data_IF_166824995209
#
_entry.id   IF_166824995209
#
_cell.length_a   1.000
_cell.length_b   1.000
_cell.length_c   1.000
_cell.angle_alpha   90.00
_cell.angle_beta   90.00
_cell.angle_gamma   90.00
#
_symmetry.space_group_name_H-M   'P 1'
#
loop_
_entity.id
_entity.type
_entity.pdbx_description
1 polymer ?
#
# COMPACT_ATOMS: atom_id res chain seq x y z
N UNK A 1 -3.75 -23.74 1.57
CA UNK A 1 -3.77 -22.53 0.47
C UNK A 1 -3.65 -21.24 1.12
N UNK A 2 -2.44 -20.21 0.98
CA UNK A 2 -2.33 -19.43 1.86
C UNK A 2 -2.53 -18.14 0.95
N UNK A 3 -2.89 -17.01 1.32
CA UNK A 3 -3.55 -15.40 0.99
C UNK A 3 -2.39 -15.02 1.28
N UNK A 4 -1.43 -14.59 0.60
CA UNK A 4 -0.43 -13.40 0.85
C UNK A 4 -1.05 -11.98 0.85
N UNK A 5 -1.43 -11.64 1.98
CA UNK A 5 -1.65 -10.39 1.30
C UNK A 5 -1.10 -8.94 1.32
N UNK A 6 0.18 -9.11 1.43
CA UNK A 6 1.46 -8.19 1.47
C UNK A 6 2.39 -8.86 0.93
N UNK A 7 3.02 -8.63 0.20
CA UNK A 7 4.29 -8.78 -0.81
C UNK A 7 4.66 -7.83 -2.21
N UNK A 8 6.05 -7.54 -2.01
CA UNK A 8 7.13 -6.64 -2.58
C UNK A 8 7.60 -7.40 -3.87
N UNK A 9 7.30 -8.13 -4.44
CA UNK A 9 7.28 -8.75 -5.97
C UNK A 9 8.02 -8.27 -6.83
N UNK A 10 7.87 -6.66 -6.48
CA UNK A 10 8.07 -5.67 -7.89
C UNK A 10 9.82 -5.16 -7.14
N UNK A 11 10.19 -5.79 -6.11
CA UNK A 11 11.59 -5.12 -5.84
C UNK A 11 12.71 -5.44 -6.58
N UNK A 12 14.17 -4.88 -6.57
CA UNK A 12 14.94 -4.68 -7.38
C UNK A 12 15.52 -6.34 -6.89
N UNK A 13 15.36 -6.55 -5.46
CA UNK A 13 15.88 -8.05 -5.01
C UNK A 13 15.31 -9.10 -5.47
N UNK A 14 14.54 -9.13 -6.50
CA UNK A 14 13.84 -10.08 -7.29
C UNK A 14 14.37 -10.24 -8.40
N UNK A 15 14.73 -9.51 -9.23
CA UNK A 15 15.38 -9.27 -10.39
C UNK A 15 15.87 -10.20 -11.45
N UNK A 16 16.91 -11.64 -10.71
CA UNK A 16 17.15 -12.24 -10.97
C UNK A 16 16.18 -13.39 -11.01
N UNK A 17 15.52 -13.76 -10.08
CA UNK A 17 14.47 -15.18 -10.26
C UNK A 17 13.53 -14.70 -10.09
N UNK A 18 12.77 -13.20 -9.95
CA UNK A 18 11.20 -13.16 -9.83
C UNK A 18 10.04 -13.83 -10.63
N UNK A 19 10.41 -14.45 -11.89
CA UNK A 19 9.51 -15.03 -12.85
C UNK A 19 9.22 -16.51 -12.33
N UNK A 20 10.72 -17.03 -11.52
CA UNK A 20 10.91 -18.38 -11.23
C UNK A 20 9.89 -18.43 -9.76
N UNK A 21 10.31 -17.56 -8.87
CA UNK A 21 9.48 -17.30 -7.67
C UNK A 21 8.33 -17.62 -8.14
N UNK A 22 7.85 -17.12 -8.73
CA UNK A 22 5.81 -16.41 -9.04
C UNK A 22 5.41 -17.49 -9.66
N UNK A 23 5.87 -17.84 -10.08
CA UNK A 23 5.57 -19.44 -11.04
C UNK A 23 5.89 -20.49 -10.05
N UNK A 24 6.58 -20.63 -8.91
CA UNK A 24 6.45 -21.68 -8.19
C UNK A 24 5.38 -21.04 -7.04
N UNK A 25 4.47 -20.28 -6.53
CA UNK A 25 4.04 -19.99 -5.73
C UNK A 25 2.69 -20.83 -5.39
N UNK A 26 1.93 -20.52 -6.75
CA UNK A 26 0.28 -21.47 -6.87
C UNK A 26 0.77 -22.75 -6.64
N UNK A 27 2.38 -23.46 -7.06
CA UNK A 27 2.26 -24.98 -7.13
C UNK A 27 2.82 -25.13 -5.63
N UNK A 28 3.46 -24.24 -4.57
CA UNK A 28 3.72 -24.37 -3.86
C UNK A 28 2.28 -23.97 -2.42
N UNK A 29 1.39 -24.09 -2.92
CA UNK A 29 -0.07 -23.72 -1.86
C UNK A 29 -0.09 -22.02 -2.02
N UNK A 30 0.25 -21.26 -2.70
CA UNK A 30 0.41 -19.52 -2.23
C UNK A 30 -0.11 -18.88 -3.04
N UNK A 31 -1.25 -18.88 -2.94
CA UNK A 31 -2.13 -17.70 -4.07
C UNK A 31 -3.97 -17.17 -3.17
N UNK A 32 -4.36 -16.38 -3.47
CA UNK A 32 -3.67 -15.56 -3.86
C UNK A 32 -2.79 -14.35 -3.23
N UNK A 33 -2.16 -13.45 -4.07
CA UNK A 33 -1.01 -13.06 -3.29
C UNK A 33 -1.15 -11.33 -4.25
N UNK A 34 -1.19 -10.16 -3.02
CA UNK A 34 -1.72 -8.96 -3.09
C UNK A 34 -0.38 -8.18 -3.56
N UNK A 35 0.00 -7.53 -4.30
CA UNK A 35 1.74 -7.27 -4.93
C UNK A 35 1.32 -5.66 -4.39
N UNK A 36 2.11 -4.70 -3.27
CA UNK A 36 1.91 -3.79 -2.84
C UNK A 36 3.20 -2.51 -2.87
N UNK A 37 2.69 -1.56 -3.75
CA UNK A 37 3.63 -0.51 -4.24
C UNK A 37 4.21 0.36 -3.22
N UNK A 38 5.60 0.84 -2.72
CA UNK A 38 6.34 1.11 -2.16
C UNK A 38 6.90 3.04 -2.78
N UNK A 39 6.67 2.98 -4.07
CA UNK A 39 7.27 4.09 -4.76
C UNK A 39 6.50 3.69 -6.33
N UNK A 40 6.71 5.23 -7.13
CA UNK A 40 6.24 5.15 -8.41
C UNK A 40 6.74 4.12 -9.06
N UNK A 41 8.00 3.90 -9.15
CA UNK A 41 8.38 3.01 -10.20
C UNK A 41 7.79 1.15 -10.25
N UNK A 42 7.50 1.04 -8.49
CA UNK A 42 6.56 0.10 -7.99
C UNK A 42 4.98 -0.15 -8.69
N UNK A 43 4.70 1.21 -8.79
CA UNK A 43 3.36 1.29 -9.00
C UNK A 43 3.22 0.75 -10.35
N UNK A 44 4.77 1.19 -11.57
CA UNK A 44 4.39 0.70 -12.47
C UNK A 44 4.71 -0.76 -12.75
N UNK A 45 5.03 -1.13 -12.11
CA UNK A 45 5.86 -2.85 -12.15
C UNK A 45 4.44 -3.74 -11.57
N UNK A 46 4.00 -3.38 -10.43
CA UNK A 46 3.14 -3.89 -9.99
C UNK A 46 1.97 -3.79 -10.88
N UNK A 47 1.83 -2.96 -11.29
CA UNK A 47 0.18 -3.13 -12.50
C UNK A 47 0.96 -4.03 -13.44
N UNK A 48 1.94 -4.22 -14.28
CA UNK A 48 2.46 -5.12 -14.88
C UNK A 48 2.18 -7.05 -14.51
N UNK A 49 2.27 -6.85 -13.08
CA UNK A 49 2.81 -8.22 -12.27
C UNK A 49 1.17 -8.83 -12.15
N UNK A 50 0.14 -7.72 -11.95
CA UNK A 50 -1.18 -7.90 -12.57
C UNK A 50 -1.54 -8.68 -13.50
N UNK A 51 -1.02 -7.53 -14.49
CA UNK A 51 -1.69 -7.95 -15.87
C UNK A 51 -0.73 -9.54 -16.23
N UNK A 52 0.57 -9.39 -15.92
CA UNK A 52 0.87 -11.23 -16.14
C UNK A 52 0.74 -12.58 -15.25
N UNK A 53 0.38 -12.41 -14.07
CA UNK A 53 0.15 -13.45 -13.55
C UNK A 53 -1.67 -13.17 -12.88
N UNK A 54 -1.99 -14.43 -13.43
CA UNK A 54 -3.89 -14.05 -13.17
C UNK A 54 -4.39 -14.53 -11.28
N UNK A 55 -3.15 -14.60 -10.79
CA UNK A 55 -3.31 -14.69 -9.03
C UNK A 55 -2.40 -13.89 -8.31
N UNK A 56 -1.89 -12.43 -9.18
CA UNK A 56 -1.66 -11.52 -8.47
C UNK A 56 -2.60 -10.33 -8.66
N UNK A 57 -2.77 -9.76 -7.49
CA UNK A 57 -3.90 -8.35 -7.46
C UNK A 57 -2.77 -7.37 -7.18
N UNK A 58 -3.05 -6.03 -6.97
CA UNK A 58 -1.94 -4.87 -6.57
C UNK A 58 -2.61 -4.08 -5.82
N UNK A 59 -1.88 -3.55 -5.49
CA UNK A 59 -2.11 -1.99 -4.94
C UNK A 59 -1.12 -0.85 -5.33
N UNK A 60 -1.94 0.42 -5.43
CA UNK A 60 -0.92 1.51 -6.03
C UNK A 60 -1.16 2.41 -4.79
N UNK A 61 0.21 2.91 -4.60
CA UNK A 61 0.67 3.92 -3.17
C UNK A 61 1.98 4.56 -3.40
N UNK A 62 2.35 5.58 -2.43
CA UNK A 62 3.90 6.06 -2.16
C UNK A 62 3.83 5.88 -1.00
N UNK A 63 4.73 4.78 -0.25
CA UNK A 63 5.59 5.13 1.16
C UNK A 63 5.72 6.17 1.57
N UNK A 64 5.71 6.47 2.45
CA UNK A 64 6.07 7.73 3.33
C UNK A 64 7.76 8.05 3.07
N UNK A 65 8.49 7.09 3.06
CA UNK A 65 9.70 6.92 2.84
C UNK A 65 10.58 7.42 1.01
N UNK A 66 9.18 7.34 0.55
CA UNK A 66 9.04 8.29 -1.13
C UNK A 66 8.10 9.05 -1.09
N UNK A 67 7.46 9.74 -0.75
CA UNK A 67 6.68 10.81 -0.76
C UNK A 67 6.89 11.92 -1.31
N UNK A 68 8.17 12.45 -1.09
CA UNK A 68 8.61 13.52 -2.03
C UNK A 68 8.51 13.17 -3.39
N UNK A 69 8.28 12.02 -3.95
CA UNK A 69 8.27 12.24 -5.63
C UNK A 69 6.63 12.49 -5.73
N UNK A 70 5.74 12.85 -5.39
CA UNK A 70 4.79 12.81 -4.86
C UNK A 70 3.91 14.23 -5.71
N UNK A 71 2.87 14.27 -6.86
CA UNK A 71 2.27 15.44 -6.91
C UNK A 71 1.33 15.17 -7.34
N UNK A 72 0.38 15.98 -7.79
CA UNK A 72 -1.17 16.17 -8.20
C UNK A 72 -1.21 15.12 -9.18
N UNK A 73 -0.41 15.49 -9.95
CA UNK A 73 -0.42 14.46 -11.59
C UNK A 73 -0.28 13.52 -11.70
N UNK A 74 0.64 13.22 -10.14
CA UNK A 74 0.89 11.60 -10.40
C UNK A 74 -0.15 10.97 -9.26
N UNK A 75 -0.74 11.40 -8.19
CA UNK A 75 -1.95 11.02 -7.73
C UNK A 75 -3.02 10.89 -8.78
N UNK A 76 -3.27 11.98 -9.75
CA UNK A 76 -4.50 11.61 -10.52
C UNK A 76 -3.84 10.23 -11.67
N UNK A 77 -2.93 10.32 -12.39
CA UNK A 77 -1.77 9.00 -12.86
C UNK A 77 -2.34 7.66 -11.59
N UNK A 78 -2.22 7.63 -10.43
CA UNK A 78 -2.29 6.23 -9.77
C UNK A 78 -4.06 6.10 -9.56
N UNK A 79 -4.92 7.48 -9.71
CA UNK A 79 -6.34 7.53 -9.69
C UNK A 79 -6.31 6.75 -11.05
N UNK A 80 -5.80 6.48 -12.52
CA UNK A 80 -6.43 6.16 -13.49
C UNK A 80 -5.68 4.71 -13.39
N UNK A 81 -5.14 4.21 -12.77
CA UNK A 81 -4.59 3.47 -12.71
C UNK A 81 -5.41 2.21 -11.50
N UNK A 82 -5.60 2.90 -10.80
CA UNK A 82 -7.01 1.83 -9.24
C UNK A 82 -8.11 1.80 -9.95
N UNK A 83 -8.58 2.42 -11.47
CA UNK A 83 -9.42 1.69 -12.33
C UNK A 83 -9.19 0.29 -13.09
N UNK A 84 -8.33 -0.47 -12.60
CA UNK A 84 -7.76 -1.69 -13.17
C UNK A 84 -8.06 -2.34 -12.43
N UNK A 85 -9.10 -3.63 -13.14
CA UNK A 85 -9.67 -4.68 -12.21
C UNK A 85 -8.93 -5.21 -11.32
N UNK A 86 -7.42 -5.47 -10.89
CA UNK A 86 -6.83 -6.17 -10.29
C UNK A 86 -6.13 -5.51 -9.39
N UNK A 87 -6.44 -3.79 -9.36
CA UNK A 87 -6.10 -3.35 -8.47
C UNK A 87 -7.10 -2.91 -7.63
N UNK A 88 -6.49 -3.40 -6.22
CA UNK A 88 -7.70 -3.70 -5.31
C UNK A 88 -7.27 -2.76 -3.72
N UNK A 89 -6.61 -2.02 -3.70
CA UNK A 89 -6.53 -1.01 -2.79
C UNK A 89 -5.67 0.22 -3.12
N UNK A 90 -5.66 1.14 -2.31
CA UNK A 90 -4.63 2.18 -2.72
C UNK A 90 -3.63 2.19 -1.20
N UNK A 91 -2.52 1.55 -1.72
CA UNK A 91 -1.36 1.19 -0.64
C UNK A 91 -0.31 0.92 -1.12
N UNK A 92 1.00 0.88 -0.58
CA UNK A 92 1.56 1.42 0.95
C UNK A 92 1.28 2.91 0.98
N UNK A 93 0.51 3.08 1.97
CA UNK A 93 0.62 4.73 2.83
C UNK A 93 0.57 4.67 4.02
N UNK A 94 1.10 6.36 4.38
CA UNK A 94 1.24 6.17 6.06
C UNK A 94 1.80 6.90 6.61
N UNK A 95 2.80 6.67 7.59
CA UNK A 95 3.69 7.32 8.20
C UNK A 95 4.94 6.59 9.02
N UNK A 96 5.90 6.96 8.57
CA UNK A 96 7.25 6.29 8.67
C UNK A 96 7.93 7.70 9.73
N UNK A 97 8.44 7.26 11.25
CA UNK A 97 9.27 8.53 12.09
C UNK A 97 10.42 8.14 12.50
N UNK A 98 10.06 6.40 11.93
CA UNK A 98 12.14 5.65 12.33
C UNK A 98 13.00 6.34 11.26
N UNK A 99 12.48 6.22 10.15
CA UNK A 99 13.36 6.83 9.26
C UNK A 99 13.44 8.15 8.85
N UNK A 100 14.44 8.46 9.10
CA UNK A 100 14.82 10.22 8.67
C UNK A 100 14.71 10.72 6.90
N UNK A 101 14.17 10.03 6.22
CA UNK A 101 13.79 10.12 4.26
C UNK A 101 13.39 11.28 4.25
N UNK A 102 11.71 11.50 4.19
CA UNK A 102 11.24 13.04 4.30
C UNK A 102 10.55 13.23 5.70
N UNK A 103 10.01 14.58 5.64
CA UNK A 103 9.64 15.54 7.10
C UNK A 103 8.71 15.45 7.34
N UNK A 104 7.95 14.77 8.35
CA UNK A 104 6.72 14.47 9.20
C UNK A 104 5.51 15.64 8.35
N UNK A 105 6.19 17.16 7.82
CA UNK A 105 5.05 17.82 7.22
C UNK A 105 4.81 17.06 5.93
N UNK A 106 5.73 16.44 5.17
CA UNK A 106 5.60 16.37 3.60
C UNK A 106 4.87 14.98 3.72
N UNK A 107 5.49 13.97 4.69
CA UNK A 107 4.81 12.49 4.92
C UNK A 107 3.01 12.69 5.17
N UNK A 108 2.83 13.52 6.22
CA UNK A 108 1.49 14.10 6.69
C UNK A 108 0.45 14.34 5.16
N UNK A 109 0.87 15.12 4.74
CA UNK A 109 0.49 16.15 2.98
C UNK A 109 -0.17 14.79 2.79
N UNK A 110 0.94 14.20 1.96
CA UNK A 110 0.98 12.84 1.00
C UNK A 110 -0.09 11.85 1.55
N UNK A 111 -0.06 11.64 2.78
CA UNK A 111 -0.56 10.55 3.80
C UNK A 111 -2.30 11.13 3.37
N UNK A 112 -2.34 12.22 4.08
CA UNK A 112 -3.60 12.53 3.54
C UNK A 112 -4.17 12.87 2.18
N UNK A 113 -3.64 12.71 1.54
CA UNK A 113 -3.78 12.72 -0.09
C UNK A 113 -4.56 11.60 -0.48
N UNK A 114 -3.58 10.33 -0.07
CA UNK A 114 -3.33 9.62 -0.99
C UNK A 114 -4.81 8.58 0.32
N UNK A 115 -5.22 8.82 1.52
CA UNK A 115 -6.37 8.75 2.03
C UNK A 115 -7.66 9.15 1.56
N UNK A 116 -7.64 10.39 0.93
CA UNK A 116 -8.26 10.97 -0.44
C UNK A 116 -8.60 10.49 -1.16
N UNK A 117 -8.15 10.31 -2.27
CA UNK A 117 -7.73 8.88 -3.43
C UNK A 117 -8.05 7.77 -3.31
N UNK A 118 -7.93 7.19 -1.84
CA UNK A 118 -8.88 6.40 -1.67
C UNK A 118 -10.17 6.13 -1.56
N UNK A 119 -10.68 7.21 -0.89
CA UNK A 119 -12.33 7.35 -0.93
C UNK A 119 -12.80 8.02 -2.35
N UNK A 120 -11.70 8.55 -3.52
CA UNK A 120 -12.26 9.00 -5.07
C UNK A 120 -12.64 7.76 -5.72
N UNK A 121 -11.68 6.65 -5.19
CA UNK A 121 -11.75 5.25 -6.27
C UNK A 121 -12.75 4.59 -5.36
N UNK A 122 -13.12 4.49 -3.95
CA UNK A 122 -14.01 3.52 -3.21
C UNK A 122 -13.28 2.39 -3.34
N UNK A 123 -11.64 2.66 -3.06
CA UNK A 123 -10.44 1.19 -2.72
C UNK A 123 -10.53 1.10 -1.16
N UNK A 124 -10.36 0.13 -0.45
CA UNK A 124 -9.64 -0.16 1.17
C UNK A 124 -8.22 0.82 0.85
N UNK A 125 -7.56 0.65 1.75
CA UNK A 125 -6.52 1.22 2.14
C UNK A 125 -5.49 -0.11 2.66
N UNK A 126 -3.59 0.31 2.44
CA UNK A 126 -3.02 -0.35 3.02
C UNK A 126 -1.96 0.30 3.68
N UNK A 127 -2.10 0.28 4.97
CA UNK A 127 -1.58 1.54 6.05
C UNK A 127 -0.49 0.80 6.57
N UNK A 128 1.08 1.49 6.18
CA UNK A 128 2.61 1.69 7.40
C UNK A 128 2.16 2.62 7.85
N UNK A 129 2.74 1.91 9.61
CA UNK A 129 3.04 2.54 10.64
C UNK A 129 4.01 2.82 11.35
N UNK A 130 4.83 3.71 11.71
CA UNK A 130 6.32 3.48 12.27
C UNK A 130 6.64 4.16 13.07
N UNK A 131 6.48 3.98 14.32
CA UNK A 131 6.59 5.17 15.57
C UNK A 131 6.04 6.34 15.49
N UNK A 132 4.56 6.09 14.60
CA UNK A 132 3.47 7.13 14.40
C UNK A 132 2.17 6.71 15.12
N UNK A 133 1.82 5.64 15.40
CA UNK A 133 0.38 5.24 16.71
C UNK A 133 -0.23 6.01 16.40
N UNK A 134 -0.25 6.83 17.62
CA UNK A 134 -1.29 8.05 17.69
C UNK A 134 -1.85 9.25 16.28
N UNK A 135 -0.69 9.81 15.97
CA UNK A 135 -0.74 10.15 14.74
C UNK A 135 -1.63 9.68 13.51
N UNK A 136 -0.83 7.93 13.40
CA UNK A 136 -1.85 7.94 12.02
C UNK A 136 -3.03 7.37 12.24
N UNK A 137 -3.35 6.75 13.23
CA UNK A 137 -4.80 7.02 13.98
C UNK A 137 -5.34 8.34 13.63
N UNK A 138 -4.95 9.41 13.98
CA UNK A 138 -6.24 10.36 14.49
C UNK A 138 -6.28 11.18 12.97
N UNK A 139 -4.98 10.96 12.40
CA UNK A 139 -5.48 11.29 10.62
C UNK A 139 -6.35 10.24 10.11
N UNK A 140 -6.69 9.32 9.97
CA UNK A 140 -7.56 8.39 9.65
C UNK A 140 -8.46 8.12 9.95
N UNK A 141 -8.76 8.29 11.40
CA UNK A 141 -9.97 8.95 11.92
C UNK A 141 -10.76 10.72 11.27
N UNK A 142 -10.09 11.11 11.42
CA UNK A 142 -10.29 12.61 10.87
C UNK A 142 -10.81 12.72 9.38
N UNK A 143 -9.81 11.99 8.50
CA UNK A 143 -9.93 11.70 7.48
C UNK A 143 -10.94 10.46 6.81
N UNK A 144 -11.59 9.89 8.02
CA UNK A 144 -12.36 8.77 7.52
C UNK A 144 -12.20 7.68 6.58
N UNK A 145 -10.92 7.08 7.00
CA UNK A 145 -10.19 5.98 6.10
C UNK A 145 -10.71 4.90 6.05
N UNK A 146 -11.71 4.32 7.20
CA UNK A 146 -12.34 3.44 7.67
C UNK A 146 -13.97 3.25 6.75
N UNK A 147 -14.08 4.28 5.66
CA UNK A 147 -15.17 4.48 5.52
C UNK A 147 -14.96 3.23 3.73
N UNK A 148 -13.92 2.78 3.38
CA UNK A 148 -13.23 2.01 2.33
C UNK A 148 -12.93 0.71 3.09
N UNK A 149 -12.21 0.68 4.07
CA UNK A 149 -11.74 -0.15 5.11
C UNK A 149 -10.55 -0.58 4.66
N UNK A 150 -9.63 -1.51 5.43
CA UNK A 150 -8.33 -1.33 5.03
C UNK A 150 -7.92 -2.32 6.15
N UNK A 151 -6.70 -2.47 5.61
CA UNK A 151 -5.60 -3.15 6.70
C UNK A 151 -4.63 -1.97 6.80
N UNK A 152 -4.40 -2.42 8.67
CA UNK A 152 -2.77 -1.91 9.03
C UNK A 152 -1.76 -2.66 9.08
N UNK A 153 -1.20 -2.87 7.85
CA UNK A 153 0.17 -3.68 8.04
C UNK A 153 1.08 -3.75 8.89
N UNK A 154 1.85 -5.06 9.19
CA UNK A 154 2.75 -4.92 10.39
C UNK A 154 2.51 -4.84 11.58
N UNK A 155 1.57 -4.44 12.03
CA UNK A 155 1.16 -3.60 13.17
C UNK A 155 1.76 -4.35 14.55
N UNK A 156 2.57 -3.42 14.60
CA UNK A 156 3.43 -3.52 16.36
C UNK A 156 2.98 -2.38 17.24
N UNK A 157 1.45 -1.96 17.53
CA UNK A 157 1.70 -1.55 18.88
C UNK A 157 0.88 -2.13 19.47
N UNK A 158 0.03 -1.57 20.81
CA UNK A 158 -0.69 -2.01 21.64
C UNK A 158 -2.08 -2.84 21.45
N UNK A 159 -2.56 -3.46 22.08
CA UNK A 159 -3.99 -4.69 21.65
C UNK A 159 -4.71 -3.12 21.75
N UNK A 160 -5.23 -2.27 23.13
CA UNK A 160 -5.93 -1.51 23.28
C UNK A 160 -6.21 -0.32 21.91
N UNK A 161 -4.90 -0.09 21.18
CA UNK A 161 -4.49 0.80 20.03
C UNK A 161 -5.38 -0.03 18.59
N UNK A 162 -5.16 -1.25 18.56
CA UNK A 162 -5.69 -1.91 17.81
C UNK A 162 -7.21 -2.23 17.80
N UNK A 163 -7.67 -2.18 19.04
CA UNK A 163 -9.23 -2.17 19.46
C UNK A 163 -9.93 -0.75 19.16
N UNK A 164 -9.47 0.42 18.87
CA UNK A 164 -9.71 1.52 18.29
C UNK A 164 -10.08 1.74 17.21
N UNK A 165 -8.80 0.87 16.12
CA UNK A 165 -8.53 0.95 14.60
C UNK A 165 -10.03 -0.03 14.44
N UNK A 166 -10.93 -1.21 14.90
CA UNK A 166 -11.87 -1.85 14.08
C UNK A 166 -13.09 -1.39 15.03
N UNK A 167 -13.04 -0.04 15.47
CA UNK A 167 -14.47 1.13 15.69
C UNK A 167 -14.57 1.30 14.86
#
# INVERSE_FOLDING_TARGET
MIFDSHAHYDDEAFNEDREAILNSLPKNGISPIVNVSAQLSGVTATVELTEKYPFIYGSVGVHPDHVGELSEEKIQWMKELAGREKIVAVGEIGLDHYWDTESDEVQRKWFIRQLELAKEVNLPVIIHSREASQETFDIMKEHHAGSTGGVIHCYSYSPEMAQEYVK
#
